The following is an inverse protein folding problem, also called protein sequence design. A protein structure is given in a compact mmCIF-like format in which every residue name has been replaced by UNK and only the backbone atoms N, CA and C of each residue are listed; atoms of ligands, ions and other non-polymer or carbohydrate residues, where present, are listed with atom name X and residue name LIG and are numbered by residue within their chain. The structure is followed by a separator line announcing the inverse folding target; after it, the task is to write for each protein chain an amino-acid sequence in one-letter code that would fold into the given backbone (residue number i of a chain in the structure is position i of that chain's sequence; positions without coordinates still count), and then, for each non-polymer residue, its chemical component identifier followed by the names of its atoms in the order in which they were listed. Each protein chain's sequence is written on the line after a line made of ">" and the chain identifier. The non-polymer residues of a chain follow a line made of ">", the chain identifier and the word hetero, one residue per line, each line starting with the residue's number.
data_IF_929137907561
#
_entry.id   IF_929137907561
#
_cell.length_a   1.000
_cell.length_b   1.000
_cell.length_c   1.000
_cell.angle_alpha   90.00
_cell.angle_beta   90.00
_cell.angle_gamma   90.00
#
_symmetry.space_group_name_H-M   'P 1'
#
loop_
_entity.id
_entity.type
_entity.pdbx_description
1 polymer ?
2 non-polymer ?
3 water ?
#
# COMPACT_ATOMS: atom_id res chain seq x y z
N UNK A 25 -23.99 9.44 1.40
CA UNK A 25 -25.15 8.80 0.78
C UNK A 25 -24.81 8.45 -0.66
N UNK A 26 -23.54 8.71 -0.99
CA UNK A 26 -22.85 8.37 -2.24
C UNK A 26 -21.58 9.21 -2.27
N UNK A 27 -20.50 8.63 -2.81
CA UNK A 27 -19.20 9.26 -3.01
C UNK A 27 -19.10 10.74 -2.64
N UNK A 28 -18.98 11.60 -3.66
CA UNK A 28 -19.08 13.07 -3.70
C UNK A 28 -17.75 13.60 -4.23
N UNK A 29 -16.63 13.17 -3.65
CA UNK A 29 -15.32 13.42 -4.23
C UNK A 29 -14.73 12.16 -4.83
N UNK A 30 -15.32 10.99 -4.55
CA UNK A 30 -14.95 9.77 -5.27
C UNK A 30 -15.59 9.72 -6.64
N UNK A 31 -16.76 10.34 -6.81
CA UNK A 31 -17.30 10.55 -8.15
C UNK A 31 -16.39 11.47 -8.96
N UNK A 32 -15.92 12.55 -8.33
CA UNK A 32 -14.94 13.42 -8.97
C UNK A 32 -13.65 12.66 -9.25
N UNK A 33 -13.30 11.68 -8.42
CA UNK A 33 -12.10 10.90 -8.65
C UNK A 33 -12.23 10.05 -9.91
N UNK A 34 -13.39 9.41 -10.10
CA UNK A 34 -13.61 8.62 -11.31
C UNK A 34 -13.55 9.51 -12.55
N UNK A 35 -14.08 10.73 -12.44
CA UNK A 35 -14.01 11.66 -13.56
C UNK A 35 -12.60 12.23 -13.75
N UNK A 36 -11.81 12.26 -12.68
CA UNK A 36 -10.47 12.86 -12.76
C UNK A 36 -9.37 11.85 -13.03
N UNK A 37 -9.55 10.60 -12.60
CA UNK A 37 -8.52 9.58 -12.71
C UNK A 37 -9.02 8.40 -13.53
N UNK A 38 -8.12 7.80 -14.30
CA UNK A 38 -8.43 6.68 -15.17
C UNK A 38 -7.81 5.39 -14.61
N UNK A 39 -8.09 4.28 -15.30
CA UNK A 39 -7.54 3.01 -14.90
C UNK A 39 -6.07 2.94 -15.29
N UNK A 40 -5.23 2.49 -14.36
CA UNK A 40 -3.78 2.38 -14.56
C UNK A 40 -3.19 3.72 -15.02
N UNK A 41 -3.54 4.77 -14.28
CA UNK A 41 -3.09 6.10 -14.63
C UNK A 41 -1.62 6.29 -14.30
N UNK A 42 -1.08 7.44 -14.69
CA UNK A 42 0.31 7.77 -14.40
C UNK A 42 0.53 7.85 -12.89
N UNK A 43 1.73 7.45 -12.46
CA UNK A 43 2.02 7.40 -11.04
C UNK A 43 1.98 8.78 -10.40
N UNK A 44 2.46 9.80 -11.12
CA UNK A 44 2.57 11.14 -10.58
C UNK A 44 1.47 12.07 -11.07
N UNK A 45 0.40 11.53 -11.65
CA UNK A 45 -0.69 12.38 -12.12
C UNK A 45 -1.51 12.86 -10.93
N UNK A 46 -1.74 14.16 -10.79
CA UNK A 46 -2.50 14.66 -9.64
C UNK A 46 -3.93 14.16 -9.65
N UNK A 47 -4.44 13.86 -8.46
CA UNK A 47 -5.79 13.38 -8.30
C UNK A 47 -6.43 13.91 -7.03
N UNK A 48 -7.76 13.92 -6.98
CA UNK A 48 -8.45 14.44 -5.80
C UNK A 48 -8.51 13.41 -4.70
N UNK A 49 -8.61 13.85 -3.44
CA UNK A 49 -8.81 12.91 -2.34
C UNK A 49 -10.29 12.67 -2.08
N UNK A 50 -10.59 11.47 -1.58
CA UNK A 50 -11.97 11.12 -1.27
C UNK A 50 -12.00 10.22 -0.04
N UNK A 51 -13.17 10.17 0.58
CA UNK A 51 -13.37 9.35 1.77
C UNK A 51 -13.70 7.91 1.37
N UNK A 52 -12.95 6.97 1.94
CA UNK A 52 -13.22 5.55 1.70
C UNK A 52 -14.36 5.08 2.59
N UNK A 53 -14.15 5.15 3.91
CA UNK A 53 -15.17 4.76 4.89
C UNK A 53 -14.78 5.26 6.28
N UNK A 54 -15.67 6.02 6.91
CA UNK A 54 -15.42 6.54 8.25
C UNK A 54 -14.19 7.44 8.34
N UNK A 55 -13.21 7.01 9.14
CA UNK A 55 -12.00 7.78 9.36
C UNK A 55 -10.94 7.53 8.30
N UNK A 56 -11.22 6.70 7.31
CA UNK A 56 -10.23 6.31 6.31
C UNK A 56 -10.47 7.09 5.01
N UNK A 57 -9.39 7.65 4.46
CA UNK A 57 -9.47 8.46 3.25
C UNK A 57 -8.41 8.00 2.26
N UNK A 58 -8.68 8.26 0.98
CA UNK A 58 -7.71 8.08 -0.09
C UNK A 58 -7.07 9.42 -0.39
N UNK A 59 -5.75 9.51 -0.24
CA UNK A 59 -5.03 10.76 -0.45
C UNK A 59 -3.92 10.61 -1.49
N UNK A 60 -3.98 9.53 -2.29
CA UNK A 60 -2.95 9.26 -3.26
C UNK A 60 -3.22 9.93 -4.60
N UNK A 61 -2.41 9.55 -5.58
CA UNK A 61 -2.53 10.08 -6.94
C UNK A 61 -3.57 9.27 -7.70
N UNK A 62 -3.68 9.51 -9.01
CA UNK A 62 -4.53 8.68 -9.86
C UNK A 62 -3.92 7.33 -10.16
N UNK A 63 -2.61 7.17 -9.95
CA UNK A 63 -1.96 5.92 -10.27
C UNK A 63 -1.36 5.22 -9.05
N UNK A 64 -1.11 5.96 -7.98
CA UNK A 64 -0.51 5.41 -6.77
C UNK A 64 -1.39 5.77 -5.58
N UNK A 65 -1.66 4.78 -4.74
CA UNK A 65 -2.55 4.96 -3.59
C UNK A 65 -1.78 5.41 -2.35
N UNK A 66 -2.44 6.22 -1.55
CA UNK A 66 -1.97 6.61 -0.22
C UNK A 66 -3.18 6.66 0.69
N UNK A 67 -3.10 5.95 1.82
CA UNK A 67 -4.25 5.76 2.69
C UNK A 67 -4.04 6.56 3.97
N UNK A 68 -4.96 7.48 4.25
CA UNK A 68 -4.94 8.29 5.46
C UNK A 68 -6.02 7.81 6.42
N UNK A 69 -5.62 7.50 7.65
CA UNK A 69 -6.53 7.03 8.69
C UNK A 69 -6.42 7.99 9.87
N UNK A 70 -7.51 8.68 10.17
CA UNK A 70 -7.52 9.76 11.16
C UNK A 70 -8.03 9.25 12.50
N UNK A 71 -7.45 9.77 13.58
CA UNK A 71 -7.85 9.41 14.93
C UNK A 71 -7.83 10.63 15.84
N UNK A 72 -8.19 10.39 17.10
CA UNK A 72 -8.26 11.48 18.08
C UNK A 72 -6.89 11.89 18.60
N UNK A 73 -5.85 11.10 18.36
CA UNK A 73 -4.50 11.41 18.83
C UNK A 73 -3.51 11.35 17.68
N UNK A 74 -3.91 11.85 16.52
CA UNK A 74 -3.07 11.84 15.33
C UNK A 74 -3.57 10.85 14.30
N UNK A 75 -2.94 10.93 13.12
CA UNK A 75 -3.32 10.11 11.98
C UNK A 75 -2.19 9.17 11.60
N UNK A 76 -2.56 8.12 10.89
CA UNK A 76 -1.61 7.17 10.29
C UNK A 76 -1.73 7.29 8.78
N UNK A 77 -0.58 7.34 8.10
CA UNK A 77 -0.53 7.48 6.65
C UNK A 77 0.29 6.33 6.08
N UNK A 78 -0.31 5.56 5.18
CA UNK A 78 0.35 4.44 4.53
C UNK A 78 0.77 4.86 3.14
N UNK A 79 2.04 4.62 2.80
CA UNK A 79 2.62 4.89 1.49
C UNK A 79 2.73 6.38 1.21
N UNK A 80 3.66 6.75 0.33
CA UNK A 80 3.93 8.13 -0.01
C UNK A 80 3.88 8.43 -1.51
N UNK A 81 3.87 7.40 -2.36
CA UNK A 81 4.09 7.63 -3.77
C UNK A 81 5.55 8.00 -4.00
N UNK A 82 5.81 8.49 -5.22
CA UNK A 82 7.14 8.97 -5.55
C UNK A 82 7.43 10.27 -4.81
N UNK A 83 8.66 10.77 -4.97
CA UNK A 83 8.98 12.08 -4.41
C UNK A 83 8.11 13.16 -5.04
N UNK A 84 7.66 12.95 -6.27
CA UNK A 84 6.73 13.88 -6.91
C UNK A 84 5.29 13.62 -6.48
N UNK A 85 4.94 12.34 -6.28
CA UNK A 85 3.62 12.01 -5.79
C UNK A 85 3.37 12.42 -4.35
N UNK A 86 4.43 12.53 -3.54
CA UNK A 86 4.28 12.99 -2.17
C UNK A 86 3.78 14.44 -2.12
N UNK A 87 4.08 15.23 -3.14
CA UNK A 87 3.54 16.58 -3.21
C UNK A 87 2.02 16.54 -3.37
N UNK A 88 1.51 15.60 -4.17
CA UNK A 88 0.07 15.45 -4.34
C UNK A 88 -0.56 14.93 -3.06
N UNK A 89 0.12 14.00 -2.37
CA UNK A 89 -0.39 13.48 -1.11
C UNK A 89 -0.47 14.60 -0.07
N UNK A 90 0.58 15.41 0.01
CA UNK A 90 0.56 16.56 0.91
C UNK A 90 -0.58 17.50 0.58
N UNK A 91 -0.80 17.76 -0.71
CA UNK A 91 -1.92 18.61 -1.10
C UNK A 91 -3.26 17.98 -0.75
N UNK A 92 -3.39 16.67 -0.97
CA UNK A 92 -4.68 16.01 -0.76
C UNK A 92 -5.06 15.99 0.72
N UNK A 93 -4.07 15.83 1.60
CA UNK A 93 -4.33 15.87 3.03
C UNK A 93 -4.86 17.24 3.44
N UNK A 94 -4.27 18.30 2.86
CA UNK A 94 -4.73 19.66 3.17
C UNK A 94 -6.10 19.93 2.57
N UNK A 95 -6.41 19.33 1.43
CA UNK A 95 -7.73 19.51 0.82
C UNK A 95 -8.83 18.99 1.72
N UNK A 96 -8.58 17.86 2.41
CA UNK A 96 -9.55 17.32 3.34
C UNK A 96 -9.64 18.12 4.63
N UNK A 97 -8.69 19.02 4.88
CA UNK A 97 -8.69 19.83 6.08
C UNK A 97 -7.88 19.26 7.23
N UNK A 98 -7.05 18.25 6.99
CA UNK A 98 -6.26 17.63 8.03
C UNK A 98 -4.85 18.22 8.05
N UNK A 99 -4.30 18.32 9.26
CA UNK A 99 -2.96 18.88 9.44
C UNK A 99 -1.90 17.80 9.17
N UNK A 100 -0.87 18.16 8.41
CA UNK A 100 0.20 17.21 8.13
C UNK A 100 0.98 16.87 9.39
N UNK A 101 1.17 17.86 10.28
CA UNK A 101 1.86 17.59 11.54
C UNK A 101 1.06 16.66 12.44
N UNK A 102 -0.24 16.52 12.21
CA UNK A 102 -1.04 15.54 12.95
C UNK A 102 -0.82 14.12 12.47
N UNK A 103 -0.17 13.92 11.33
CA UNK A 103 0.23 12.59 10.90
C UNK A 103 1.39 12.15 11.78
N UNK A 104 1.14 11.18 12.67
CA UNK A 104 2.14 10.75 13.65
C UNK A 104 2.86 9.47 13.25
N UNK A 105 2.29 8.66 12.35
CA UNK A 105 2.85 7.36 12.01
C UNK A 105 2.80 7.20 10.49
N UNK A 106 3.92 6.77 9.91
CA UNK A 106 4.01 6.45 8.49
C UNK A 106 4.22 4.96 8.30
N UNK A 107 3.40 4.36 7.46
CA UNK A 107 3.49 2.95 7.12
C UNK A 107 3.73 2.81 5.61
N UNK A 108 3.99 1.57 5.18
CA UNK A 108 4.31 1.30 3.79
C UNK A 108 3.68 0.00 3.35
N UNK A 109 3.45 -0.11 2.05
CA UNK A 109 3.06 -1.38 1.43
C UNK A 109 4.32 -2.20 1.15
N UNK A 110 5.05 -1.81 0.10
CA UNK A 110 6.34 -2.41 -0.19
C UNK A 110 7.32 -1.32 -0.63
N UNK A 111 8.60 -1.65 -0.58
CA UNK A 111 9.69 -0.68 -0.65
C UNK A 111 10.10 -0.33 -2.07
N UNK A 112 9.16 -0.16 -2.99
CA UNK A 112 9.48 0.28 -4.34
C UNK A 112 9.32 1.81 -4.44
N UNK A 113 10.05 2.39 -5.39
CA UNK A 113 10.15 3.85 -5.46
C UNK A 113 8.80 4.49 -5.75
N UNK A 114 7.91 3.78 -6.46
CA UNK A 114 6.62 4.37 -6.78
C UNK A 114 5.67 4.42 -5.59
N UNK A 115 6.05 3.84 -4.45
CA UNK A 115 5.21 3.83 -3.26
C UNK A 115 5.85 4.49 -2.04
N UNK A 116 7.18 4.46 -1.92
CA UNK A 116 7.85 5.01 -0.76
C UNK A 116 8.95 5.98 -1.19
N UNK A 117 8.93 6.37 -2.47
CA UNK A 117 9.96 7.26 -2.97
C UNK A 117 9.97 8.61 -2.28
N UNK A 118 8.80 9.12 -1.93
CA UNK A 118 8.71 10.41 -1.27
C UNK A 118 8.46 10.30 0.23
N UNK A 119 8.84 9.16 0.82
CA UNK A 119 8.60 8.95 2.24
C UNK A 119 9.43 9.91 3.09
N UNK A 120 10.67 10.19 2.67
CA UNK A 120 11.53 11.07 3.44
C UNK A 120 10.97 12.49 3.48
N UNK A 121 10.37 12.94 2.38
CA UNK A 121 9.81 14.29 2.35
C UNK A 121 8.60 14.39 3.27
N UNK A 122 7.74 13.37 3.28
CA UNK A 122 6.57 13.39 4.16
C UNK A 122 6.98 13.25 5.62
N UNK A 123 8.02 12.46 5.89
CA UNK A 123 8.50 12.31 7.26
C UNK A 123 9.13 13.60 7.77
N UNK A 124 9.83 14.33 6.89
CA UNK A 124 10.51 15.55 7.33
C UNK A 124 9.53 16.67 7.60
N UNK A 125 8.49 16.79 6.77
CA UNK A 125 7.55 17.89 6.91
C UNK A 125 6.47 17.62 7.94
N UNK A 126 6.18 16.35 8.24
CA UNK A 126 5.19 15.99 9.25
C UNK A 126 5.80 15.67 10.60
N UNK A 127 7.06 15.22 10.63
CA UNK A 127 7.67 14.78 11.85
C UNK A 127 7.22 13.43 12.35
N UNK A 128 6.53 12.65 11.51
CA UNK A 128 6.03 11.35 11.91
C UNK A 128 7.19 10.35 12.04
N UNK A 129 6.94 9.31 12.82
CA UNK A 129 7.89 8.20 12.93
C UNK A 129 7.50 7.13 11.91
N UNK A 130 8.48 6.66 11.14
CA UNK A 130 8.26 5.73 10.06
C UNK A 130 8.53 4.31 10.53
N UNK A 131 7.51 3.46 10.45
CA UNK A 131 7.63 2.05 10.79
C UNK A 131 7.76 1.23 9.52
N UNK A 132 8.67 0.25 9.53
CA UNK A 132 8.94 -0.54 8.35
C UNK A 132 9.41 -1.93 8.75
N UNK A 133 9.10 -2.90 7.89
CA UNK A 133 9.63 -4.25 8.07
C UNK A 133 11.15 -4.23 7.92
N UNK A 134 11.84 -5.23 8.48
CA UNK A 134 13.31 -5.23 8.40
C UNK A 134 13.86 -5.14 6.98
N UNK A 135 13.29 -5.87 6.03
CA UNK A 135 13.78 -5.80 4.66
C UNK A 135 13.48 -4.44 4.03
N UNK A 136 12.29 -3.89 4.31
CA UNK A 136 11.96 -2.57 3.79
C UNK A 136 12.79 -1.48 4.46
N UNK A 137 13.05 -1.62 5.76
CA UNK A 137 13.83 -0.62 6.48
C UNK A 137 15.23 -0.47 5.89
N UNK A 138 15.81 -1.57 5.40
CA UNK A 138 17.13 -1.49 4.78
C UNK A 138 17.07 -0.69 3.48
N UNK A 139 15.97 -0.82 2.73
CA UNK A 139 15.84 -0.05 1.49
C UNK A 139 15.64 1.42 1.80
N UNK A 140 14.80 1.75 2.79
CA UNK A 140 14.57 3.15 3.15
C UNK A 140 15.85 3.77 3.72
N UNK A 141 16.63 3.00 4.47
CA UNK A 141 17.87 3.51 5.02
C UNK A 141 18.91 3.75 3.94
N UNK A 142 18.94 2.91 2.91
CA UNK A 142 19.89 3.04 1.81
C UNK A 142 19.31 3.75 0.60
N UNK A 143 18.00 3.97 0.56
CA UNK A 143 17.39 4.62 -0.58
C UNK A 143 17.32 3.80 -1.85
N UNK A 144 17.57 2.49 -1.78
CA UNK A 144 17.59 1.66 -2.97
C UNK A 144 17.56 0.19 -2.56
N UNK A 145 17.13 -0.65 -3.50
CA UNK A 145 17.30 -2.09 -3.39
C UNK A 145 18.79 -2.43 -3.35
N UNK A 146 19.13 -3.59 -2.78
CA UNK A 146 18.21 -4.62 -2.33
C UNK A 146 18.43 -5.86 -3.18
N UNK A 147 19.27 -6.77 -2.69
CA UNK A 147 19.75 -7.86 -3.52
C UNK A 147 18.63 -8.83 -3.90
N UNK A 148 17.77 -9.18 -2.94
CA UNK A 148 16.71 -10.15 -3.19
C UNK A 148 15.43 -9.50 -3.72
N UNK A 149 15.48 -8.22 -4.03
CA UNK A 149 14.32 -7.56 -4.63
C UNK A 149 14.14 -8.06 -6.07
N UNK A 150 12.96 -8.55 -6.42
CA UNK A 150 12.76 -9.04 -7.80
C UNK A 150 13.03 -8.00 -8.87
N UNK A 151 12.76 -6.73 -8.58
CA UNK A 151 12.95 -5.65 -9.56
C UNK A 151 14.23 -4.86 -9.28
N UNK A 152 15.27 -5.53 -8.76
CA UNK A 152 16.53 -4.86 -8.49
C UNK A 152 17.24 -4.55 -9.80
N UNK A 153 17.50 -3.26 -10.05
CA UNK A 153 18.15 -2.83 -11.27
C UNK A 153 18.67 -1.41 -11.20
N UNK A 156 15.96 2.64 -9.69
CA UNK A 156 16.01 4.06 -9.38
C UNK A 156 16.08 4.29 -7.88
N UNK A 157 16.95 5.19 -7.45
CA UNK A 157 17.12 5.51 -6.04
C UNK A 157 16.22 6.68 -5.64
N UNK A 158 15.96 6.78 -4.35
CA UNK A 158 15.14 7.83 -3.78
C UNK A 158 15.78 8.28 -2.47
N UNK A 159 15.45 9.48 -2.00
CA UNK A 159 16.07 9.99 -0.76
C UNK A 159 15.86 9.05 0.41
N UNK A 160 16.91 8.90 1.22
CA UNK A 160 16.86 8.00 2.36
C UNK A 160 15.92 8.56 3.43
N UNK A 161 15.26 7.67 4.15
CA UNK A 161 14.30 8.04 5.18
C UNK A 161 14.75 7.51 6.53
N UNK A 162 14.18 8.07 7.59
CA UNK A 162 14.51 7.70 8.96
C UNK A 162 13.44 6.75 9.49
N UNK A 163 13.83 5.49 9.69
CA UNK A 163 12.93 4.48 10.23
C UNK A 163 13.08 4.45 11.75
N UNK A 164 11.97 4.61 12.45
CA UNK A 164 12.00 4.66 13.91
C UNK A 164 11.58 3.38 14.59
N UNK A 165 10.98 2.46 13.85
CA UNK A 165 10.53 1.21 14.43
C UNK A 165 10.43 0.14 13.37
N UNK A 166 10.59 -1.11 13.80
CA UNK A 166 10.52 -2.26 12.92
C UNK A 166 9.20 -2.98 13.09
N UNK A 167 8.61 -3.42 11.97
CA UNK A 167 7.31 -4.08 11.95
C UNK A 167 7.52 -5.53 11.53
N UNK A 168 7.14 -6.46 12.41
CA UNK A 168 7.20 -7.88 12.12
C UNK A 168 5.80 -8.39 11.77
N UNK A 169 5.74 -9.67 11.42
CA UNK A 169 4.46 -10.27 11.02
C UNK A 169 3.52 -10.34 12.22
N UNK A 170 2.30 -9.84 12.04
CA UNK A 170 1.31 -9.84 13.08
C UNK A 170 1.42 -8.71 14.08
N UNK A 171 2.39 -7.82 13.92
CA UNK A 171 2.56 -6.71 14.86
C UNK A 171 1.44 -5.70 14.70
N UNK A 172 1.09 -5.06 15.82
CA UNK A 172 0.04 -4.05 15.84
C UNK A 172 0.63 -2.65 15.93
N UNK A 173 -0.08 -1.69 15.33
CA UNK A 173 0.30 -0.28 15.36
C UNK A 173 -0.83 0.47 16.05
N UNK A 174 -0.50 1.14 17.16
CA UNK A 174 -1.48 1.84 17.98
C UNK A 174 -1.20 3.33 17.98
N UNK A 175 -2.25 4.13 17.80
CA UNK A 175 -2.13 5.58 17.84
C UNK A 175 -3.50 6.12 18.29
N UNK A 176 -3.62 6.41 19.59
CA UNK A 176 -4.90 6.79 20.15
C UNK A 176 -5.93 5.70 20.01
N UNK A 177 -7.04 6.00 19.34
CA UNK A 177 -8.06 4.99 19.08
C UNK A 177 -7.78 4.16 17.84
N UNK A 178 -6.73 4.49 17.09
CA UNK A 178 -6.42 3.76 15.87
C UNK A 178 -5.63 2.49 16.20
N UNK A 179 -5.88 1.45 15.40
CA UNK A 179 -5.24 0.15 15.62
C UNK A 179 -5.14 -0.57 14.28
N UNK A 180 -3.90 -0.81 13.84
CA UNK A 180 -3.62 -1.51 12.61
C UNK A 180 -2.76 -2.73 12.89
N UNK A 181 -2.97 -3.79 12.12
CA UNK A 181 -2.16 -5.01 12.20
C UNK A 181 -1.55 -5.29 10.85
N UNK A 182 -0.25 -5.58 10.83
CA UNK A 182 0.48 -5.86 9.61
C UNK A 182 0.63 -7.36 9.41
N UNK A 183 0.75 -7.76 8.14
CA UNK A 183 0.97 -9.14 7.77
C UNK A 183 2.05 -9.18 6.70
N UNK A 184 3.15 -9.87 7.00
CA UNK A 184 4.26 -9.99 6.06
C UNK A 184 3.81 -10.78 4.84
N UNK A 185 3.63 -10.10 3.71
CA UNK A 185 3.23 -10.72 2.44
C UNK A 185 4.29 -10.43 1.39
N UNK A 186 5.44 -11.09 1.47
CA UNK A 186 6.52 -10.86 0.50
C UNK A 186 6.21 -11.54 -0.82
N UNK A 187 7.18 -11.43 -1.75
CA UNK A 187 7.00 -11.96 -3.08
C UNK A 187 7.25 -10.90 -4.13
N UNK A 188 6.44 -9.84 -4.11
CA UNK A 188 6.74 -8.67 -4.94
C UNK A 188 8.01 -7.98 -4.47
N UNK A 189 8.19 -7.85 -3.17
CA UNK A 189 9.41 -7.39 -2.54
C UNK A 189 9.67 -8.27 -1.32
N UNK A 190 10.92 -8.31 -0.83
CA UNK A 190 11.18 -9.09 0.38
C UNK A 190 10.46 -8.57 1.61
N UNK A 191 10.26 -7.26 1.72
CA UNK A 191 9.66 -6.69 2.92
C UNK A 191 8.28 -6.09 2.72
N UNK A 192 7.50 -6.65 1.81
CA UNK A 192 6.16 -6.16 1.57
C UNK A 192 5.24 -6.47 2.75
N UNK A 193 4.29 -5.57 2.99
CA UNK A 193 3.34 -5.70 4.09
C UNK A 193 1.93 -5.50 3.59
N UNK A 194 0.99 -6.15 4.27
CA UNK A 194 -0.44 -5.95 4.06
C UNK A 194 -1.06 -5.51 5.38
N UNK A 195 -1.75 -4.38 5.37
CA UNK A 195 -2.28 -3.77 6.58
C UNK A 195 -3.78 -3.98 6.65
N UNK A 196 -4.27 -4.14 7.88
CA UNK A 196 -5.69 -4.39 8.13
C UNK A 196 -6.12 -3.62 9.37
N UNK A 197 -7.19 -2.84 9.23
CA UNK A 197 -7.74 -2.07 10.34
C UNK A 197 -9.26 -2.05 10.23
N UNK A 198 -9.90 -1.54 11.27
CA UNK A 198 -11.34 -1.41 11.32
C UNK A 198 -11.73 0.06 11.23
N UNK A 199 -12.79 0.34 10.47
CA UNK A 199 -13.30 1.69 10.28
C UNK A 199 -14.76 1.72 10.70
N UNK A 200 -15.08 2.63 11.62
CA UNK A 200 -16.46 2.77 12.10
C UNK A 200 -16.96 4.20 11.90
N UNK A 205 -19.09 -2.65 12.20
CA UNK A 205 -18.15 -1.82 11.44
C UNK A 205 -17.69 -2.54 10.17
N UNK A 206 -16.66 -1.99 9.53
CA UNK A 206 -16.10 -2.54 8.31
C UNK A 206 -14.61 -2.78 8.50
N UNK A 207 -14.14 -3.95 8.05
CA UNK A 207 -12.73 -4.31 8.13
C UNK A 207 -12.08 -4.04 6.78
N UNK A 208 -11.16 -3.09 6.75
CA UNK A 208 -10.44 -2.73 5.53
C UNK A 208 -9.07 -3.39 5.53
N UNK A 209 -8.62 -3.81 4.34
CA UNK A 209 -7.32 -4.44 4.18
C UNK A 209 -6.60 -3.75 3.04
N UNK A 210 -5.40 -3.25 3.31
CA UNK A 210 -4.55 -2.62 2.30
C UNK A 210 -3.54 -3.67 1.83
N UNK A 211 -4.01 -4.52 0.92
CA UNK A 211 -3.20 -5.64 0.44
C UNK A 211 -2.13 -5.16 -0.54
N UNK A 212 -0.92 -5.67 -0.37
CA UNK A 212 0.20 -5.29 -1.21
C UNK A 212 -0.03 -5.71 -2.66
N UNK A 213 0.79 -5.15 -3.56
CA UNK A 213 0.67 -5.47 -4.98
C UNK A 213 0.78 -6.97 -5.22
N UNK A 214 1.76 -7.62 -4.59
CA UNK A 214 1.92 -9.07 -4.62
C UNK A 214 2.15 -9.61 -6.03
N UNK A 215 2.35 -8.73 -7.02
CA UNK A 215 2.46 -9.17 -8.41
C UNK A 215 3.79 -9.88 -8.64
N UNK A 216 3.77 -11.02 -9.35
CA UNK A 216 4.98 -11.75 -9.74
C UNK A 216 5.75 -11.08 -10.89
N UNK A 217 5.99 -9.79 -10.74
CA UNK A 217 6.74 -9.02 -11.72
C UNK A 217 8.14 -8.81 -11.15
N UNK A 218 9.10 -8.61 -12.05
CA UNK A 218 10.50 -8.50 -11.66
C UNK A 218 11.27 -7.83 -12.79
N UNK A 219 12.56 -7.61 -12.55
CA UNK A 219 13.45 -7.14 -13.59
C UNK A 219 13.78 -8.27 -14.55
N UNK A 220 14.11 -7.91 -15.78
CA UNK A 220 14.39 -8.92 -16.80
C UNK A 220 15.69 -9.64 -16.47
N UNK A 221 15.59 -10.95 -16.27
CA UNK A 221 16.73 -11.76 -15.89
C UNK A 221 16.78 -12.16 -14.43
N UNK A 222 15.75 -11.86 -13.65
CA UNK A 222 15.76 -12.18 -12.22
C UNK A 222 15.37 -13.64 -11.99
N UNK A 223 14.32 -14.11 -12.66
CA UNK A 223 13.78 -15.47 -12.58
C UNK A 223 13.34 -15.85 -11.17
N UNK A 224 12.05 -16.16 -11.02
CA UNK A 224 11.50 -16.46 -9.70
C UNK A 224 11.93 -17.83 -9.21
N UNK A 225 11.90 -18.84 -10.09
CA UNK A 225 12.15 -20.22 -9.70
C UNK A 225 13.55 -20.47 -9.15
N UNK A 226 14.44 -19.49 -9.15
CA UNK A 226 15.78 -19.69 -8.63
C UNK A 226 15.87 -19.55 -7.13
N UNK A 227 14.80 -19.08 -6.47
CA UNK A 227 14.83 -18.74 -5.05
C UNK A 227 13.68 -19.41 -4.30
N UNK A 228 13.69 -20.75 -4.22
CA UNK A 228 12.56 -21.45 -3.57
C UNK A 228 12.37 -21.04 -2.12
N UNK A 229 13.39 -20.50 -1.46
CA UNK A 229 13.20 -19.94 -0.13
C UNK A 229 12.30 -18.71 -0.17
N UNK A 230 12.27 -18.02 -1.30
CA UNK A 230 11.48 -16.81 -1.47
C UNK A 230 10.04 -17.09 -1.86
N UNK A 231 9.77 -18.26 -2.45
CA UNK A 231 8.43 -18.60 -2.92
C UNK A 231 7.57 -19.25 -1.85
N UNK A 232 8.16 -20.01 -0.94
CA UNK A 232 7.39 -20.59 0.16
C UNK A 232 6.85 -19.51 1.08
N UNK A 233 7.65 -18.47 1.34
CA UNK A 233 7.16 -17.33 2.09
C UNK A 233 6.16 -16.53 1.27
N UNK A 234 6.36 -16.49 -0.06
CA UNK A 234 5.36 -15.93 -0.96
C UNK A 234 4.03 -16.66 -0.80
N UNK A 235 4.07 -18.01 -0.75
CA UNK A 235 2.85 -18.77 -0.56
C UNK A 235 2.25 -18.54 0.82
N UNK A 236 3.11 -18.42 1.84
CA UNK A 236 2.62 -18.29 3.21
C UNK A 236 1.84 -16.99 3.41
N UNK A 237 2.30 -15.90 2.81
CA UNK A 237 1.58 -14.65 2.94
C UNK A 237 0.32 -14.61 2.10
N UNK A 238 0.35 -15.25 0.93
CA UNK A 238 -0.83 -15.32 0.08
C UNK A 238 -1.95 -16.11 0.75
N UNK A 239 -1.60 -17.28 1.31
CA UNK A 239 -2.59 -18.06 2.05
C UNK A 239 -3.08 -17.33 3.28
N UNK A 240 -2.24 -16.45 3.85
CA UNK A 240 -2.66 -15.67 5.00
C UNK A 240 -3.59 -14.53 4.59
N UNK A 241 -3.29 -13.86 3.48
CA UNK A 241 -4.12 -12.75 3.04
C UNK A 241 -5.52 -13.21 2.63
N UNK A 242 -5.61 -14.40 2.02
CA UNK A 242 -6.91 -14.88 1.54
C UNK A 242 -7.86 -15.18 2.69
N UNK A 243 -7.33 -15.54 3.86
CA UNK A 243 -8.15 -15.94 4.99
C UNK A 243 -8.34 -14.82 6.02
N UNK A 244 -7.85 -13.62 5.74
CA UNK A 244 -8.01 -12.52 6.66
C UNK A 244 -9.45 -12.04 6.68
N UNK A 245 -9.90 -11.58 7.85
CA UNK A 245 -11.15 -10.84 7.93
C UNK A 245 -11.03 -9.59 7.06
N UNK A 246 -11.93 -9.45 6.09
CA UNK A 246 -11.70 -8.51 5.00
C UNK A 246 -13.02 -8.19 4.33
N UNK A 247 -13.55 -7.00 4.59
CA UNK A 247 -14.78 -6.54 3.95
C UNK A 247 -14.53 -5.56 2.81
N UNK A 248 -13.49 -4.73 2.92
CA UNK A 248 -13.15 -3.74 1.90
C UNK A 248 -11.69 -3.88 1.55
N UNK A 249 -11.38 -3.87 0.26
CA UNK A 249 -10.03 -4.10 -0.23
C UNK A 249 -9.47 -2.82 -0.87
N UNK A 250 -8.22 -2.51 -0.55
CA UNK A 250 -7.50 -1.38 -1.13
C UNK A 250 -6.12 -1.84 -1.57
N UNK A 251 -5.64 -1.25 -2.66
CA UNK A 251 -4.37 -1.66 -3.24
C UNK A 251 -3.51 -0.45 -3.55
N UNK A 252 -2.17 -0.58 -3.41
CA UNK A 252 -1.29 0.55 -3.74
C UNK A 252 -1.42 1.02 -5.18
N UNK A 253 -1.66 0.09 -6.11
CA UNK A 253 -2.12 0.45 -7.43
C UNK A 253 -3.64 0.31 -7.45
N UNK A 254 -4.40 1.40 -7.52
CA UNK A 254 -5.86 1.27 -7.35
C UNK A 254 -6.53 0.32 -8.32
N UNK A 255 -6.04 0.24 -9.55
CA UNK A 255 -6.66 -0.64 -10.54
C UNK A 255 -6.38 -2.11 -10.26
N UNK A 256 -5.48 -2.42 -9.32
CA UNK A 256 -5.24 -3.83 -8.97
C UNK A 256 -6.47 -4.46 -8.34
N UNK A 257 -7.27 -3.67 -7.61
CA UNK A 257 -8.50 -4.16 -7.01
C UNK A 257 -9.74 -3.57 -7.69
N UNK A 258 -9.57 -3.02 -8.90
CA UNK A 258 -10.66 -2.40 -9.65
C UNK A 258 -11.35 -1.32 -8.82
N UNK A 259 -10.55 -0.53 -8.11
CA UNK A 259 -11.11 0.51 -7.25
C UNK A 259 -11.91 1.52 -8.04
N UNK A 260 -11.45 1.87 -9.25
CA UNK A 260 -12.19 2.84 -10.06
C UNK A 260 -13.51 2.26 -10.53
N UNK A 261 -13.53 0.99 -10.93
CA UNK A 261 -14.78 0.37 -11.36
C UNK A 261 -15.76 0.22 -10.19
N UNK A 262 -15.25 -0.17 -9.02
CA UNK A 262 -16.11 -0.28 -7.85
C UNK A 262 -16.67 1.08 -7.45
N UNK A 263 -15.89 2.15 -7.62
CA UNK A 263 -16.38 3.48 -7.29
C UNK A 263 -17.44 3.94 -8.29
N UNK A 264 -17.25 3.62 -9.57
CA UNK A 264 -18.19 4.08 -10.60
C UNK A 264 -19.43 3.21 -10.68
N UNK A 265 -19.28 1.90 -10.48
CA UNK A 265 -20.36 0.96 -10.70
C UNK A 265 -21.30 0.83 -9.51
N UNK A 266 -20.79 0.91 -8.28
CA UNK A 266 -21.56 0.51 -7.10
C UNK A 266 -21.62 1.64 -6.08
N UNK A 267 -22.31 1.36 -4.98
CA UNK A 267 -22.47 2.32 -3.90
C UNK A 267 -21.28 2.30 -2.94
N UNK A 268 -20.64 1.15 -2.77
CA UNK A 268 -19.56 0.99 -1.81
C UNK A 268 -18.39 0.26 -2.46
N UNK A 269 -17.21 0.44 -1.85
CA UNK A 269 -16.02 -0.28 -2.28
C UNK A 269 -15.92 -1.68 -1.68
N UNK A 270 -16.80 -2.03 -0.74
CA UNK A 270 -16.69 -3.28 -0.02
C UNK A 270 -17.28 -4.42 -0.83
N UNK A 271 -16.51 -5.50 -0.99
CA UNK A 271 -16.98 -6.70 -1.65
C UNK A 271 -16.84 -7.86 -0.68
N UNK A 272 -17.82 -8.77 -0.59
CA UNK A 272 -17.59 -10.01 0.16
C UNK A 272 -16.51 -10.84 -0.51
N UNK A 273 -15.66 -11.47 0.32
CA UNK A 273 -14.54 -12.28 -0.17
C UNK A 273 -13.61 -11.47 -1.06
N UNK A 274 -13.37 -10.21 -0.69
CA UNK A 274 -12.49 -9.36 -1.49
C UNK A 274 -11.05 -9.84 -1.42
N UNK A 275 -10.56 -10.12 -0.21
CA UNK A 275 -9.19 -10.61 -0.07
C UNK A 275 -9.04 -12.04 -0.54
N UNK A 276 -10.14 -12.82 -0.51
CA UNK A 276 -10.08 -14.19 -1.00
C UNK A 276 -9.95 -14.23 -2.52
N UNK A 277 -10.66 -13.34 -3.21
CA UNK A 277 -10.59 -13.29 -4.67
C UNK A 277 -9.26 -12.70 -5.14
N UNK A 278 -8.76 -11.69 -4.43
CA UNK A 278 -7.52 -11.03 -4.84
C UNK A 278 -6.33 -11.97 -4.68
N UNK A 279 -6.24 -12.65 -3.54
CA UNK A 279 -5.11 -13.56 -3.32
C UNK A 279 -5.15 -14.74 -4.28
N UNK A 280 -6.34 -15.24 -4.60
CA UNK A 280 -6.45 -16.33 -5.56
C UNK A 280 -6.03 -15.86 -6.95
N UNK A 281 -6.33 -14.61 -7.29
CA UNK A 281 -5.86 -14.07 -8.57
C UNK A 281 -4.35 -13.93 -8.61
N UNK A 282 -3.73 -13.58 -7.48
CA UNK A 282 -2.28 -13.51 -7.42
C UNK A 282 -1.67 -14.90 -7.55
N UNK A 283 -2.26 -15.89 -6.88
CA UNK A 283 -1.79 -17.26 -7.00
C UNK A 283 -1.94 -17.77 -8.43
N UNK A 284 -2.97 -17.33 -9.14
CA UNK A 284 -3.10 -17.68 -10.54
C UNK A 284 -2.00 -17.05 -11.38
N UNK A 285 -1.74 -15.75 -11.15
CA UNK A 285 -0.64 -15.08 -11.86
C UNK A 285 0.71 -15.69 -11.50
N UNK A 286 0.87 -16.10 -10.24
CA UNK A 286 2.13 -16.71 -9.82
C UNK A 286 2.32 -18.08 -10.47
N UNK A 287 1.24 -18.86 -10.60
CA UNK A 287 1.33 -20.15 -11.25
C UNK A 287 1.68 -20.01 -12.73
N UNK A 288 1.14 -18.98 -13.39
CA UNK A 288 1.52 -18.71 -14.77
C UNK A 288 2.91 -18.09 -14.87
N UNK A 289 3.35 -17.39 -13.82
CA UNK A 289 4.71 -16.86 -13.81
C UNK A 289 5.73 -18.00 -13.73
N UNK A 290 5.50 -18.97 -12.84
CA UNK A 290 6.36 -20.13 -12.76
C UNK A 290 6.20 -21.07 -13.95
N UNK A 291 5.15 -20.88 -14.75
CA UNK A 291 5.05 -21.63 -16.01
C UNK A 291 6.02 -21.09 -17.05
N UNK A 292 6.33 -19.79 -17.00
CA UNK A 292 7.32 -19.19 -17.87
C UNK A 292 8.76 -19.46 -17.43
N UNK A 293 8.96 -20.46 -16.57
CA UNK A 293 10.31 -20.85 -16.20
C UNK A 293 11.01 -21.55 -17.35
N UNK A 294 10.42 -22.66 -17.83
CA UNK A 294 10.99 -23.40 -18.94
C UNK A 294 10.11 -23.30 -20.18
X LIG B 1 4.11 -0.35 -7.60
X LIG C 1 6.45 -2.60 -6.59
#
# INVERSE_FOLDING_TARGET
>A
MGLPKGLQFFLLALLAMPMVGTQAQTAVTAEHWVDSCADWDAWDKPGPPFRVLGNTYYVGTCGIAAILITGDAGHVLIDSGTDRGAVIVRDNIARLGFSLSDVKILLHSHEHIDHVGGMASLQSLSGATLYASPAAAAVMRNGTAGEDDPQAGALASFPVARVGGLVNDGDQIALGNLRLTAYATPGHTPGALSWQWRACEEDRCTTLVYADSLSPVSAEGYRFNAHPEYLQAYRLGLATLADLECDLLLTPHPSASQMRQRLSERQSLAVPDACRQYATGISARLAQRLASEAD
>B hetero
1 ZN ZN
>C hetero
1 ZN ZN
#
